data_IF_122991655316
#
_entry.id   IF_122991655316
#
_cell.length_a   1.000
_cell.length_b   1.000
_cell.length_c   1.000
_cell.angle_alpha   90.00
_cell.angle_beta   90.00
_cell.angle_gamma   90.00
#
_symmetry.space_group_name_H-M   'P 1'
#
loop_
_entity.id
_entity.type
_entity.pdbx_description
1 polymer ?
#
# COMPACT_ATOMS: atom_id res chain seq x y z
N UNK A 1 16.25 -5.29 -11.49
CA UNK A 1 15.17 -6.11 -11.09
C UNK A 1 13.57 -5.53 -11.94
N UNK A 2 12.87 -6.63 -11.57
CA UNK A 2 11.46 -6.22 -12.34
C UNK A 2 11.09 -5.43 -11.33
N UNK A 3 9.88 -4.42 -11.96
CA UNK A 3 9.34 -3.56 -11.22
C UNK A 3 8.18 -4.69 -10.66
N UNK A 4 7.78 -4.79 -9.16
CA UNK A 4 6.65 -5.33 -8.36
C UNK A 4 5.47 -4.35 -8.00
N UNK A 5 4.46 -4.56 -7.88
CA UNK A 5 2.95 -4.37 -7.64
C UNK A 5 2.12 -4.26 -6.47
N UNK A 6 1.71 -3.83 -5.84
CA UNK A 6 0.32 -3.97 -4.83
C UNK A 6 -0.90 -2.74 -5.07
N UNK A 7 -1.87 -3.54 -5.45
CA UNK A 7 -3.36 -3.37 -5.15
C UNK A 7 -3.74 -3.46 -3.97
N UNK A 8 -4.07 -2.18 -3.45
CA UNK A 8 -4.54 -1.29 -2.86
C UNK A 8 -5.82 -1.58 -2.38
N UNK A 9 -6.37 -1.95 -1.20
CA UNK A 9 -8.23 -1.57 -1.10
C UNK A 9 -9.18 -2.58 -1.93
N UNK A 10 -8.40 -4.11 -1.96
CA UNK A 10 -9.39 -4.87 -2.64
C UNK A 10 -10.57 -5.29 -1.99
N UNK A 11 -11.78 -5.44 -2.53
CA UNK A 11 -12.85 -5.86 -1.03
C UNK A 11 -14.24 -6.52 -2.11
N UNK A 12 -13.62 -7.47 -3.41
CA UNK A 12 -14.57 -8.37 -4.13
C UNK A 12 -13.79 -9.26 -4.65
N UNK A 13 -14.51 -10.55 -4.95
CA UNK A 13 -13.20 -11.60 -5.58
C UNK A 13 -12.89 -11.72 -6.71
N UNK A 14 -14.03 -10.30 -8.07
CA UNK A 14 -13.49 -10.01 -8.99
C UNK A 14 -11.76 -9.09 -9.19
N UNK A 15 -11.88 -8.40 -8.08
CA UNK A 15 -10.84 -7.53 -8.38
C UNK A 15 -9.98 -8.58 -7.04
N UNK A 16 -9.72 -9.33 -6.79
CA UNK A 16 -8.54 -9.95 -6.14
C UNK A 16 -7.70 -11.08 -7.54
N UNK A 17 -8.89 -12.05 -8.14
CA UNK A 17 -8.99 -12.20 -9.22
C UNK A 17 -7.74 -12.03 -10.60
N UNK A 18 -8.74 -10.38 -10.41
CA UNK A 18 -8.02 -9.68 -11.67
C UNK A 18 -6.33 -9.15 -10.89
N UNK A 19 -6.28 -8.95 -9.87
CA UNK A 19 -4.88 -8.50 -9.53
C UNK A 19 -3.94 -10.04 -9.77
N UNK A 20 -4.70 -10.73 -9.27
CA UNK A 20 -3.44 -12.46 -8.80
C UNK A 20 -3.00 -12.73 -10.79
N UNK A 21 -4.01 -12.74 -11.51
CA UNK A 21 -3.90 -12.99 -12.67
C UNK A 21 -3.09 -12.31 -13.69
N UNK A 22 -2.65 -10.58 -12.62
CA UNK A 22 -2.05 -10.04 -13.58
C UNK A 22 -0.45 -10.04 -12.76
N UNK A 23 -0.76 -10.75 -12.26
CA UNK A 23 0.64 -11.04 -11.40
C UNK A 23 1.05 -9.72 -10.22
N UNK A 24 0.32 -9.25 -9.75
CA UNK A 24 0.20 -8.37 -8.10
C UNK A 24 1.20 -9.30 -7.14
N UNK A 25 2.23 -8.46 -6.68
CA UNK A 25 3.09 -9.38 -6.08
C UNK A 25 2.53 -9.19 -4.48
N UNK A 26 1.32 -8.21 -4.05
CA UNK A 26 0.86 -7.69 -3.14
C UNK A 26 -0.49 -6.83 -3.29
N UNK A 27 -1.83 -8.23 -2.31
CA UNK A 27 -2.42 -7.48 -2.30
C UNK A 27 -3.18 -6.84 -0.90
N UNK A 28 -3.59 -5.60 -0.58
CA UNK A 28 -4.29 -4.64 0.09
C UNK A 28 -5.00 -4.85 0.95
N UNK A 29 -5.71 -4.89 2.21
CA UNK A 29 -7.06 -4.84 2.60
C UNK A 29 -7.53 -3.88 4.03
N UNK A 30 -8.35 -2.99 3.80
CA UNK A 30 -8.30 -1.66 4.62
C UNK A 30 -9.24 -2.01 5.38
N UNK A 31 -8.73 -1.40 6.51
CA UNK A 31 -8.96 -1.91 7.95
C UNK A 31 -9.48 -0.59 8.93
N UNK A 32 -10.18 0.33 8.23
CA UNK A 32 -10.44 1.92 8.83
C UNK A 32 -11.71 2.28 8.33
N UNK A 33 -12.61 2.14 9.30
CA UNK A 33 -13.72 2.41 9.09
C UNK A 33 -14.35 4.24 8.39
N UNK A 34 -13.32 4.67 8.34
CA UNK A 34 -14.02 6.05 7.43
C UNK A 34 -14.01 5.82 5.49
N UNK A 35 -13.38 4.59 5.71
CA UNK A 35 -12.39 4.20 4.12
C UNK A 35 -13.36 4.03 3.56
N UNK A 36 -13.72 4.20 2.22
CA UNK A 36 -15.40 3.55 1.45
C UNK A 36 -14.36 1.80 0.70
N UNK A 37 -12.71 1.55 0.98
CA UNK A 37 -12.45 0.36 1.05
C UNK A 37 -12.60 -0.60 1.88
N UNK A 38 -13.10 -0.15 3.27
CA UNK A 38 -13.16 -0.95 4.87
C UNK A 38 -13.95 -2.22 4.41
N UNK A 39 -13.49 -3.25 5.19
CA UNK A 39 -13.73 -4.46 5.31
C UNK A 39 -13.84 -5.66 6.25
N UNK A 40 -14.83 -6.17 6.21
CA UNK A 40 -14.78 -7.05 7.46
C UNK A 40 -13.72 -7.62 7.97
N UNK A 41 -12.98 -8.05 8.52
CA UNK A 41 -11.99 -9.14 8.77
C UNK A 41 -12.73 -10.26 8.33
N UNK A 42 -13.68 -10.79 8.71
CA UNK A 42 -14.06 -12.41 8.30
C UNK A 42 -14.29 -12.55 6.92
N UNK A 43 -14.75 -11.09 5.91
CA UNK A 43 -14.53 -11.31 4.03
C UNK A 43 -13.02 -11.05 3.75
N UNK A 44 -12.58 -10.48 4.44
CA UNK A 44 -10.89 -10.18 4.00
C UNK A 44 -10.61 -11.43 4.48
N UNK A 45 -10.27 -12.73 5.48
CA UNK A 45 -9.77 -13.21 5.68
C UNK A 45 -9.97 -14.31 4.18
N UNK A 46 -11.22 -14.67 4.04
CA UNK A 46 -12.02 -15.37 2.81
C UNK A 46 -11.36 -15.10 1.41
N UNK A 47 -11.56 -13.89 1.09
CA UNK A 47 -10.51 -12.98 -0.40
C UNK A 47 -8.89 -13.00 0.08
N UNK A 48 -9.09 -13.29 1.25
CA UNK A 48 -6.97 -13.66 1.36
C UNK A 48 -6.56 -15.09 1.10
N UNK A 49 -7.54 -16.37 1.16
CA UNK A 49 -7.31 -17.43 0.89
C UNK A 49 -6.73 -18.13 -0.80
N UNK A 50 -6.69 -17.23 -1.70
CA UNK A 50 -6.67 -17.49 -3.10
C UNK A 50 -5.34 -16.51 -3.07
N UNK A 51 -5.63 -15.33 -2.53
CA UNK A 51 -3.79 -14.51 -2.71
C UNK A 51 -2.59 -15.78 -2.11
N UNK A 52 -2.57 -16.50 -0.82
CA UNK A 52 -1.89 -16.77 -0.28
C UNK A 52 -1.79 -17.99 -1.00
N UNK A 53 -2.49 -19.10 -1.85
CA UNK A 53 -2.60 -19.87 -2.48
C UNK A 53 -1.54 -19.68 -3.71
N UNK A 54 -1.87 -18.58 -4.34
CA UNK A 54 -0.85 -17.90 -5.27
C UNK A 54 0.74 -17.57 -4.80
N UNK A 55 0.80 -17.68 -3.71
CA UNK A 55 2.31 -17.01 -3.37
C UNK A 55 2.56 -15.41 -3.64
N UNK A 56 1.32 -14.71 -3.38
CA UNK A 56 1.26 -13.11 -3.14
C UNK A 56 0.96 -12.79 -2.06
N UNK A 57 1.78 -11.34 -1.71
CA UNK A 57 1.16 -11.04 0.21
C UNK A 57 0.54 -10.09 0.46
N UNK A 58 -0.02 -10.80 1.58
CA UNK A 58 -1.53 -10.25 1.67
C UNK A 58 -0.92 -9.29 3.00
N UNK A 59 -1.34 -7.47 2.79
CA UNK A 59 -1.43 -6.65 3.52
C UNK A 59 -2.68 -6.04 3.88
N UNK A 60 -2.19 -6.13 5.47
CA UNK A 60 -3.98 -5.46 6.16
C UNK A 60 -3.24 -3.64 5.94
N UNK A 61 -4.02 -2.77 5.70
CA UNK A 61 -4.02 -1.56 6.10
C UNK A 61 -4.41 -0.93 7.20
N UNK A 62 -3.72 -0.40 8.43
CA UNK A 62 -4.80 0.51 9.03
C UNK A 62 -4.36 1.50 9.30
N UNK A 63 -5.11 2.48 10.11
CA UNK A 63 -4.87 4.04 10.52
C UNK A 63 -4.51 4.25 11.36
N UNK A 64 -3.11 4.83 12.59
CA UNK A 64 -3.70 5.29 13.92
C UNK A 64 -4.47 3.85 14.66
N UNK A 65 -3.93 2.66 14.69
CA UNK A 65 -4.44 1.21 15.09
C UNK A 65 -4.71 1.56 16.66
N UNK A 66 -5.37 0.67 17.55
CA UNK A 66 -5.19 0.20 19.00
C UNK A 66 -4.51 -1.34 18.87
N UNK A 67 -4.22 -1.49 20.10
CA UNK A 67 -3.44 -2.57 20.50
C UNK A 67 -4.61 -3.81 19.97
N UNK A 68 -5.57 -3.53 20.84
CA UNK A 68 -6.52 -4.13 19.86
C UNK A 68 -7.23 -4.66 19.10
N UNK A 69 -7.03 -3.81 17.82
CA UNK A 69 -7.28 -3.87 17.27
C UNK A 69 -5.76 -4.40 15.81
N UNK A 70 -4.60 -4.28 16.27
CA UNK A 70 -3.61 -4.64 16.27
C UNK A 70 -3.14 -6.29 16.42
N UNK A 71 -3.70 -6.58 17.81
CA UNK A 71 -3.76 -8.13 18.27
C UNK A 71 -4.99 -8.91 17.04
N UNK A 72 -6.20 -8.15 16.62
CA UNK A 72 -7.67 -8.78 16.53
C UNK A 72 -6.85 -9.15 15.03
N UNK A 73 -6.27 -8.37 14.37
CA UNK A 73 -6.22 -8.55 12.74
C UNK A 73 -5.06 -9.57 12.92
N UNK A 74 -3.90 -9.55 13.94
CA UNK A 74 -3.06 -10.32 13.69
C UNK A 74 -3.10 -12.08 13.68
N UNK A 75 -4.65 -12.11 14.50
CA UNK A 75 -4.72 -13.00 15.21
C UNK A 75 -6.28 -13.77 14.28
N UNK A 76 -7.17 -13.10 13.64
CA UNK A 76 -8.01 -13.89 12.45
C UNK A 76 -7.89 -13.33 11.25
N UNK A 77 -6.91 -12.40 10.87
CA UNK A 77 -7.07 -12.19 9.24
C UNK A 77 -5.14 -12.58 8.87
N UNK A 78 -4.26 -12.39 9.69
CA UNK A 78 -3.08 -13.02 9.83
C UNK A 78 -2.51 -12.74 8.61
N UNK A 79 -1.82 -11.34 8.58
CA UNK A 79 -1.45 -10.57 7.53
C UNK A 79 0.26 -11.19 7.21
N UNK A 80 0.81 -11.57 6.31
CA UNK A 80 2.09 -11.03 5.71
C UNK A 80 2.55 -9.73 6.21
N UNK A 81 1.89 -9.12 6.31
CA UNK A 81 2.64 -7.42 6.53
C UNK A 81 1.32 -6.46 7.00
N UNK A 82 1.95 -5.38 7.89
CA UNK A 82 0.73 -4.61 7.93
C UNK A 82 1.44 -3.22 7.87
N UNK A 83 0.25 -2.35 6.79
CA UNK A 83 0.77 -1.24 6.35
C UNK A 83 0.21 -0.20 7.25
N UNK A 84 0.80 0.66 7.62
CA UNK A 84 0.74 2.31 8.57
C UNK A 84 0.33 2.87 7.94
N UNK A 85 -0.50 3.79 7.51
CA UNK A 85 -0.84 5.05 6.79
C UNK A 85 -1.37 6.10 7.78
N UNK A 86 -1.04 6.08 8.88
CA UNK A 86 -1.49 7.38 10.04
C UNK A 86 0.06 7.92 10.41
N UNK A 87 -0.53 8.32 11.99
CA UNK A 87 0.74 9.14 12.53
C UNK A 87 1.70 8.28 12.95
N UNK A 88 1.75 7.13 13.29
CA UNK A 88 2.74 6.57 13.97
C UNK A 88 3.98 6.49 13.81
N UNK A 89 4.75 7.32 15.04
CA UNK A 89 6.24 7.50 14.83
C UNK A 89 7.31 5.98 15.23
N UNK A 90 7.97 5.64 14.84
CA UNK A 90 8.85 5.02 14.96
C UNK A 90 8.63 3.91 16.06
N UNK A 91 8.23 4.61 17.57
CA UNK A 91 8.79 3.61 18.82
C UNK A 91 7.06 3.12 18.82
N UNK A 92 6.07 3.54 18.03
CA UNK A 92 5.00 3.09 18.01
C UNK A 92 4.78 1.92 16.70
N UNK A 93 5.57 1.94 15.71
CA UNK A 93 5.78 1.15 14.62
C UNK A 93 6.51 -0.01 15.15
N UNK A 94 7.65 0.34 15.99
CA UNK A 94 8.34 -0.91 16.45
C UNK A 94 7.13 -1.76 17.78
N UNK A 95 6.17 -1.53 18.19
CA UNK A 95 5.18 -1.67 19.17
C UNK A 95 4.48 -3.01 18.64
N UNK A 96 3.84 -2.13 17.67
CA UNK A 96 2.56 -2.84 16.31
C UNK A 96 3.57 -3.75 15.90
N UNK A 97 4.68 -3.98 15.48
CA UNK A 97 5.60 -5.20 14.44
C UNK A 97 6.04 -6.11 15.64
N UNK A 98 6.13 -5.63 17.03
CA UNK A 98 6.43 -6.95 17.77
C UNK A 98 5.17 -7.51 18.27
N UNK A 99 4.04 -6.75 18.66
CA UNK A 99 2.62 -7.32 19.07
C UNK A 99 2.34 -8.03 17.87
N UNK A 100 2.27 -7.39 16.19
CA UNK A 100 1.55 -8.19 15.25
C UNK A 100 2.55 -9.58 15.18
N UNK A 101 3.45 -10.16 15.47
CA UNK A 101 4.32 -10.67 14.62
C UNK A 101 5.00 -10.56 13.14
N UNK A 102 4.62 -9.64 12.41
CA UNK A 102 5.31 -9.38 10.80
C UNK A 102 5.77 -8.21 11.05
N UNK A 103 6.17 -8.35 9.32
CA UNK A 103 6.76 -6.67 9.21
C UNK A 103 5.66 -5.64 8.95
N UNK A 104 6.04 -4.33 8.74
CA UNK A 104 5.54 -3.24 8.49
C UNK A 104 5.87 -2.54 7.04
N UNK A 105 5.16 -2.15 6.36
CA UNK A 105 4.95 -1.18 5.80
C UNK A 105 4.79 0.70 6.00
N UNK A 106 5.78 1.42 6.20
CA UNK A 106 5.53 2.49 6.67
C UNK A 106 4.93 3.27 5.51
N UNK A 107 4.01 4.14 5.75
CA UNK A 107 3.09 4.94 4.46
C UNK A 107 3.88 6.39 5.13
N UNK A 108 4.52 7.24 4.47
CA UNK A 108 4.79 9.03 4.58
C UNK A 108 4.77 9.77 3.67
N UNK A 109 3.59 10.88 4.11
CA UNK A 109 2.99 11.36 2.84
C UNK A 109 4.13 12.36 2.47
N UNK A 110 4.49 12.19 1.08
CA UNK A 110 5.57 13.16 0.51
C UNK A 110 4.97 14.43 0.14
N UNK A 111 5.47 15.80 0.51
CA UNK A 111 4.94 16.95 -0.58
C UNK A 111 6.05 17.61 -0.56
N UNK A 112 7.67 17.27 0.09
CA UNK A 112 8.60 17.57 0.22
C UNK A 112 9.99 17.13 0.39
N UNK A 113 11.29 17.72 0.23
CA UNK A 113 12.41 16.95 0.37
C UNK A 113 12.64 16.44 1.68
N UNK A 114 12.30 17.00 2.41
CA UNK A 114 12.70 16.88 4.15
C UNK A 114 11.99 15.78 4.51
N UNK A 115 10.79 15.23 4.08
CA UNK A 115 9.63 14.16 4.71
C UNK A 115 10.80 12.80 4.32
N UNK A 116 11.68 12.87 3.12
CA UNK A 116 12.54 11.73 2.54
C UNK A 116 13.16 11.26 3.42
N UNK A 117 14.01 12.77 4.23
CA UNK A 117 15.10 12.77 4.95
C UNK A 117 14.27 12.16 6.54
N UNK A 118 13.28 12.79 6.96
CA UNK A 118 12.44 11.65 7.96
C UNK A 118 12.65 10.26 8.12
N UNK A 119 12.35 9.96 6.82
CA UNK A 119 12.53 8.02 6.83
C UNK A 119 13.34 7.42 6.81
N UNK A 120 14.83 7.94 7.67
CA UNK A 120 15.77 7.42 7.90
C UNK A 120 15.29 6.85 9.04
N UNK A 121 14.53 7.58 9.94
CA UNK A 121 14.27 6.94 11.36
C UNK A 121 12.78 5.86 11.43
N UNK A 122 12.60 5.16 10.26
CA UNK A 122 12.08 4.29 10.14
C UNK A 122 12.40 3.28 10.09
N UNK A 123 13.38 3.33 8.98
CA UNK A 123 14.13 2.78 7.92
C UNK A 123 14.91 0.87 9.50
N UNK A 124 15.02 1.54 10.34
CA UNK A 124 15.41 0.24 11.50
C UNK A 124 14.39 -0.91 12.10
N UNK A 125 12.99 -0.46 11.94
CA UNK A 125 11.64 -0.59 12.56
C UNK A 125 10.73 -0.95 11.40
N UNK A 126 10.83 -1.11 10.59
CA UNK A 126 10.29 -1.57 9.18
C UNK A 126 10.87 -2.16 8.01
N UNK A 127 9.69 -3.16 7.61
CA UNK A 127 10.68 -3.95 6.27
C UNK A 127 10.32 -3.37 4.71
N UNK A 128 9.09 -2.36 4.73
CA UNK A 128 9.17 -1.49 3.69
C UNK A 128 9.43 -0.40 3.74
N UNK A 129 9.46 0.86 3.66
CA UNK A 129 8.83 2.79 3.28
C UNK A 129 7.38 2.81 2.37
N UNK A 130 6.29 3.22 2.62
CA UNK A 130 5.48 3.82 1.46
C UNK A 130 5.86 5.20 0.97
N UNK A 131 6.24 5.61 -0.28
CA UNK A 131 5.80 7.03 -0.14
C UNK A 131 4.43 7.55 -1.12
N UNK A 132 3.92 8.34 -0.09
CA UNK A 132 2.19 8.38 -0.95
C UNK A 132 2.54 9.95 -1.03
N UNK A 133 1.42 10.38 -2.01
CA UNK A 133 1.02 11.94 -1.97
C UNK A 133 0.49 12.55 -0.56
N UNK A 134 0.94 13.84 -0.31
CA UNK A 134 0.35 14.18 0.83
C UNK A 134 -1.40 14.68 0.57
N UNK A 135 -1.98 14.02 1.93
CA UNK A 135 -3.63 14.61 1.28
C UNK A 135 -3.98 15.47 1.42
N UNK A 136 -4.87 16.29 0.73
CA UNK A 136 -5.68 17.79 1.05
C UNK A 136 -5.40 18.27 2.39
N UNK A 137 -5.62 19.15 3.06
CA UNK A 137 -5.74 20.28 4.27
C UNK A 137 -7.03 19.12 5.06
N UNK A 138 -7.93 19.22 4.25
CA UNK A 138 -9.24 18.90 5.20
C UNK A 138 -9.78 17.48 4.33
N UNK A 139 -8.89 16.41 4.23
CA UNK A 139 -9.07 15.14 4.09
C UNK A 139 -9.49 14.37 4.91
N UNK A 140 -10.47 13.71 4.86
CA UNK A 140 -10.80 13.04 6.12
C UNK A 140 -10.45 11.36 6.00
N UNK A 141 -9.58 11.39 5.19
CA UNK A 141 -8.39 10.05 5.09
C UNK A 141 -7.23 10.24 4.64
N UNK A 142 -5.77 9.60 4.91
CA UNK A 142 -4.69 9.92 4.51
C UNK A 142 -4.15 9.64 3.32
N UNK A 143 -4.54 8.58 2.90
CA UNK A 143 -4.51 8.18 1.25
C UNK A 143 -5.77 8.64 0.51
N UNK A 144 -5.53 7.32 -0.99
CA UNK A 144 -6.23 7.52 -1.77
C UNK A 144 -7.22 8.82 -2.71
N UNK A 145 -6.73 9.97 -2.50
CA UNK A 145 -7.26 11.12 -3.38
C UNK A 145 -6.56 10.93 -4.91
N UNK A 146 -6.47 10.18 -5.22
CA UNK A 146 -5.85 10.21 -6.80
C UNK A 146 -4.82 11.47 -6.98
N UNK A 147 -3.87 12.03 -6.23
CA UNK A 147 -3.36 13.19 -6.50
C UNK A 147 -2.09 12.59 -6.61
N UNK A 148 -0.75 12.75 -7.63
CA UNK A 148 0.75 12.52 -7.73
C UNK A 148 1.23 13.87 -7.00
N UNK A 149 2.41 13.55 -6.46
CA UNK A 149 3.40 14.43 -6.35
C UNK A 149 4.62 14.51 -7.18
N UNK A 150 5.45 15.64 -6.79
CA UNK A 150 6.64 15.61 -7.90
C UNK A 150 7.68 13.96 -7.73
N UNK A 151 7.46 13.15 -8.37
CA UNK A 151 8.22 11.95 -8.35
C UNK A 151 9.74 12.08 -8.51
N UNK A 152 9.96 13.00 -9.17
CA UNK A 152 11.64 13.46 -9.27
C UNK A 152 12.52 13.77 -7.69
N UNK A 153 11.93 14.15 -6.82
CA UNK A 153 11.84 14.12 -5.34
C UNK A 153 12.72 12.68 -4.79
N UNK A 154 12.17 11.11 -5.57
CA UNK A 154 13.06 10.08 -4.78
C UNK A 154 14.28 9.79 -5.86
N UNK A 155 14.04 10.47 -6.59
CA UNK A 155 15.56 10.44 -7.83
C UNK A 155 16.69 10.13 -7.53
N UNK A 156 17.80 8.93 -7.53
CA UNK A 156 18.69 9.18 -6.97
C UNK A 156 19.15 8.80 -5.24
N UNK A 157 17.61 8.91 -4.87
CA UNK A 157 17.82 8.89 -3.11
C UNK A 157 17.78 6.85 -3.15
N UNK A 158 18.63 6.66 -2.27
CA UNK A 158 19.05 5.45 -1.34
C UNK A 158 18.42 5.31 -0.45
N UNK A 159 17.60 4.02 -0.21
CA UNK A 159 16.87 3.66 1.25
C UNK A 159 17.80 2.33 1.65
N UNK A 160 17.67 2.00 2.67
CA UNK A 160 18.46 0.72 3.09
C UNK A 160 17.13 -0.53 2.85
N UNK A 161 16.16 -0.03 3.34
CA UNK A 161 15.07 -0.95 3.13
C UNK A 161 14.26 -0.65 1.72
N UNK A 162 13.66 -1.51 0.82
CA UNK A 162 12.47 -1.55 -0.33
C UNK A 162 11.62 -0.82 0.01
N UNK A 163 11.28 -0.27 -0.59
CA UNK A 163 10.04 1.12 -0.97
C UNK A 163 8.75 1.19 -1.98
N UNK A 164 7.79 1.73 -1.56
CA UNK A 164 6.79 1.43 -2.73
C UNK A 164 6.77 3.12 -2.97
N UNK A 165 6.60 3.40 -4.19
CA UNK A 165 5.95 4.81 -4.72
C UNK A 165 4.66 4.65 -5.11
N UNK A 166 3.78 5.62 -4.29
CA UNK A 166 2.50 5.92 -4.03
C UNK A 166 1.71 6.84 -4.82
N UNK A 167 0.64 7.12 -4.22
CA UNK A 167 -0.02 8.63 -4.55
C UNK A 167 0.07 8.37 -5.96
N UNK A 168 -1.72 8.76 -6.30
CA UNK A 168 -2.16 9.35 -7.67
C UNK A 168 -1.93 8.31 -9.03
N UNK A 169 -1.00 7.21 -8.76
CA UNK A 169 -0.81 5.97 -9.59
C UNK A 169 -1.86 5.65 -10.65
N UNK A 170 -1.79 5.39 -11.86
CA UNK A 170 -2.90 4.55 -12.73
C UNK A 170 -2.04 4.04 -14.20
N UNK A 171 -2.89 3.30 -14.76
CA UNK A 171 -2.41 2.44 -16.05
C UNK A 171 -1.92 3.44 -16.77
N UNK A 172 -2.00 4.29 -16.92
CA UNK A 172 -1.14 5.47 -17.75
C UNK A 172 -0.20 6.12 -17.74
N UNK A 173 0.48 6.50 -15.95
CA UNK A 173 1.29 7.41 -15.67
C UNK A 173 2.43 6.35 -14.95
N UNK A 174 2.15 4.93 -14.40
CA UNK A 174 3.01 4.45 -13.81
C UNK A 174 4.55 3.81 -14.58
N UNK A 175 4.16 3.99 -15.35
CA UNK A 175 5.82 3.42 -16.13
C UNK A 175 6.33 4.65 -16.10
N UNK A 176 6.03 6.04 -16.23
CA UNK A 176 6.48 7.31 -16.28
C UNK A 176 7.19 7.25 -14.86
N UNK A 177 6.36 6.93 -13.61
CA UNK A 177 6.08 7.31 -12.28
C UNK A 177 7.24 6.38 -12.17
N UNK A 178 7.57 5.24 -12.13
CA UNK A 178 8.64 4.56 -11.85
C UNK A 178 9.77 4.71 -12.70
N UNK A 179 10.19 5.00 -13.42
CA UNK A 179 11.11 5.79 -14.12
C UNK A 179 11.92 6.75 -13.49
N UNK A 180 10.46 7.72 -13.46
CA UNK A 180 11.31 9.29 -13.04
C UNK A 180 12.02 8.68 -11.42
N UNK A 181 11.29 7.81 -10.38
CA UNK A 181 11.44 8.00 -8.85
C UNK A 181 12.25 7.08 -8.76
N UNK A 182 12.84 5.47 -9.81
CA UNK A 182 13.24 4.52 -9.26
C UNK A 182 12.91 3.60 -8.68
N UNK A 183 11.73 3.55 -8.32
CA UNK A 183 10.93 3.35 -7.46
C UNK A 183 11.26 1.60 -7.75
N UNK A 184 11.23 0.46 -6.84
CA UNK A 184 11.50 -0.66 -7.30
C UNK A 184 10.35 -1.60 -7.12
N UNK A 185 8.95 -0.95 -6.54
CA UNK A 185 7.58 -1.32 -6.12
C UNK A 185 6.97 -0.41 -6.26
N UNK A 186 5.51 -0.61 -6.57
CA UNK A 186 4.73 0.42 -6.86
C UNK A 186 2.92 0.07 -6.50
N UNK A 187 2.65 1.04 -5.77
CA UNK A 187 1.16 0.77 -4.93
C UNK A 187 0.21 1.43 -5.77
N UNK A 188 -1.00 0.91 -6.10
CA UNK A 188 -2.30 1.56 -6.56
C UNK A 188 -3.14 1.10 -5.96
N UNK A 189 -4.41 2.61 -5.39
CA UNK A 189 -5.45 1.95 -5.29
C UNK A 189 -6.86 3.04 -6.02
N UNK A 190 -6.74 4.65 -5.91
CA UNK A 190 -8.01 4.55 -6.30
C UNK A 190 -7.91 5.57 -8.13
N UNK A 191 -6.30 4.83 -8.49
CA UNK A 191 -6.24 4.32 -9.90
C UNK A 191 -6.54 3.52 -10.89
N UNK A 192 -7.11 2.72 -10.69
CA UNK A 192 -7.75 1.29 -10.47
C UNK A 192 -9.33 1.26 -9.92
N UNK A 193 -10.23 2.57 -9.67
CA UNK A 193 -11.45 1.66 -9.23
C UNK A 193 -12.30 3.03 -10.56
N UNK A 194 -13.76 2.52 -10.75
CA UNK A 194 -14.29 3.34 -11.04
C UNK A 194 -15.18 4.35 -10.65
N UNK A 195 -15.25 4.01 -8.91
CA UNK A 195 -15.39 4.97 -8.09
C UNK A 195 -15.33 4.09 -6.59
N UNK A 196 -15.78 5.47 -6.19
CA UNK A 196 -14.69 5.37 -4.47
C UNK A 196 -14.94 4.07 -3.94
N UNK A 197 -14.24 3.15 -3.63
CA UNK A 197 -14.08 1.84 -2.92
C UNK A 197 -14.50 0.49 -4.20
N UNK A 198 -14.89 1.09 -5.21
CA UNK A 198 -14.93 -0.51 -6.74
C UNK A 198 -14.14 -0.24 -7.39
N UNK A 199 -12.84 -1.26 -7.04
CA UNK A 199 -12.36 -1.90 -7.95
C UNK A 199 -12.60 -2.01 -9.63
N UNK A 200 -12.06 -1.88 -10.60
CA UNK A 200 -12.55 -2.11 -12.02
C UNK A 200 -11.22 -3.12 -12.33
N UNK A 201 -11.74 -4.54 -12.35
CA UNK A 201 -10.68 -5.74 -13.09
C UNK A 201 -10.36 -5.22 -14.33
N UNK A 202 -10.46 -3.90 -14.99
CA UNK A 202 -10.15 -4.14 -16.68
C UNK A 202 -9.09 -3.16 -16.48
N UNK A 203 -9.39 -1.80 -15.12
CA UNK A 203 -8.44 -1.51 -15.02
C UNK A 203 -7.14 -1.66 -14.38
N UNK A 204 -7.04 -2.99 -13.11
CA UNK A 204 -6.40 -3.54 -12.81
C UNK A 204 -5.56 -4.46 -13.97
N UNK A 205 -5.88 -5.32 -14.69
CA UNK A 205 -5.36 -5.84 -15.58
C UNK A 205 -4.69 -5.17 -16.25
N UNK A 206 -5.08 -3.67 -16.83
CA UNK A 206 -4.29 -2.30 -17.60
C UNK A 206 -3.16 -1.83 -17.18
N UNK A 207 -3.20 -2.07 -15.22
CA UNK A 207 -2.31 -0.89 -14.49
C UNK A 207 -1.20 -2.61 -14.42
N UNK A 208 -1.73 -3.53 -14.43
CA UNK A 208 -0.43 -4.65 -14.32
C UNK A 208 0.32 -4.74 -15.32
N UNK A 209 -0.10 -4.93 -16.53
CA UNK A 209 0.21 -4.49 -17.74
C UNK A 209 1.60 -3.89 -18.13
N UNK A 210 0.41 -2.62 -17.69
CA UNK A 210 1.80 -1.02 -17.71
C UNK A 210 3.10 -1.85 -16.79
N UNK A 211 2.82 -2.17 -15.75
CA UNK A 211 3.94 -2.44 -14.72
C UNK A 211 5.22 -3.68 -15.50
N UNK A 212 4.79 -4.42 -16.25
CA UNK A 212 5.30 -5.88 -16.42
C UNK A 212 6.33 -5.06 -17.49
N UNK A 213 6.33 -3.99 -18.52
CA UNK A 213 6.69 -2.85 -19.54
C UNK A 213 7.27 -2.06 -18.95
N UNK A 214 7.54 -1.51 -17.71
CA UNK A 214 7.78 -0.87 -17.24
C UNK A 214 9.47 -1.51 -17.08
#
# INVERSE_FOLDING_TARGET
>A
MALKAKICGVSTPEAVMAALDGGAAYLGFVFFDKSPRNIALEAAARLAEPVRARGAKVVALTVDPSDAQVSEIAARFAPDLIQLHGKEGPARVREIAQRAGVGIIKALPVCEAAVLDAAAAFESVVEHLMFDAKPPKDAAMPGGHGRAFDWTLLSGRRFQRPWFLAGGLDPWNVTQAAKASGAPLVDVSSGVERGPGLKDPALIAAFLDAVRRA
#
